data_IF_724421107616
#
_entry.id   IF_724421107616
#
_cell.length_a   1.000
_cell.length_b   1.000
_cell.length_c   1.000
_cell.angle_alpha   90.00
_cell.angle_beta   90.00
_cell.angle_gamma   90.00
#
_symmetry.space_group_name_H-M   'P 1'
#
loop_
_entity.id
_entity.type
_entity.pdbx_description
1 polymer ?
#
# COMPACT_ATOMS: atom_id res chain seq x y z
N UNK A 1 3.61 -10.91 2.81
CA UNK A 1 3.41 -10.52 1.83
C UNK A 1 5.15 -10.21 1.38
N UNK A 2 5.82 -10.13 0.20
CA UNK A 2 6.87 -9.11 -0.33
C UNK A 2 6.01 -8.59 -1.65
N UNK A 3 7.28 -7.90 -2.24
CA UNK A 3 6.57 -7.05 -3.09
C UNK A 3 6.20 -7.74 -4.89
N UNK A 4 6.65 -9.21 -5.25
CA UNK A 4 6.32 -9.60 -5.73
C UNK A 4 5.09 -10.40 -5.75
N UNK A 5 4.53 -11.00 -4.50
CA UNK A 5 3.58 -11.50 -4.40
C UNK A 5 1.87 -10.24 -4.46
N UNK A 6 2.62 -8.96 -4.07
CA UNK A 6 2.04 -7.81 -3.66
C UNK A 6 1.36 -7.53 -5.20
N UNK A 7 2.54 -7.01 -6.59
CA UNK A 7 2.24 -6.90 -7.34
C UNK A 7 1.59 -7.98 -8.74
N UNK A 8 1.59 -9.15 -7.66
CA UNK A 8 0.84 -10.70 -9.06
C UNK A 8 -0.52 -10.41 -8.56
N UNK A 9 -0.99 -10.13 -7.13
CA UNK A 9 -2.21 -9.52 -6.54
C UNK A 9 -2.68 -8.47 -6.64
N UNK A 10 -2.60 -6.95 -7.04
CA UNK A 10 -3.01 -6.37 -7.24
C UNK A 10 -1.68 -5.08 -8.27
N UNK A 11 -2.93 -4.51 -9.43
CA UNK A 11 -2.17 -4.23 -10.28
C UNK A 11 -1.92 -2.86 -10.05
N UNK A 12 -1.27 -1.86 -10.34
CA UNK A 12 -1.11 -0.58 -10.74
C UNK A 12 -2.62 0.05 -10.51
N UNK A 13 -3.12 1.31 -10.01
CA UNK A 13 -4.20 2.20 -9.67
C UNK A 13 -5.61 1.25 -8.85
N UNK A 14 -4.84 0.11 -8.07
CA UNK A 14 -5.65 -0.96 -7.05
C UNK A 14 -6.18 0.48 -6.07
N UNK A 15 -7.55 0.44 -5.52
CA UNK A 15 -7.53 1.06 -4.72
C UNK A 15 -7.43 0.67 -2.69
N UNK A 16 -6.80 1.22 -2.07
CA UNK A 16 -6.70 0.78 -0.39
C UNK A 16 -7.14 1.59 0.60
N UNK A 17 -7.48 1.06 1.59
CA UNK A 17 -7.31 1.78 2.76
C UNK A 17 -6.02 1.57 3.43
N UNK A 18 -5.54 3.19 3.52
CA UNK A 18 -4.19 3.53 4.11
C UNK A 18 -4.59 4.03 5.55
N UNK A 19 -4.23 2.81 6.24
CA UNK A 19 -4.17 3.35 7.86
C UNK A 19 -2.82 2.92 8.43
N UNK A 20 -1.67 3.86 8.51
CA UNK A 20 -0.53 3.71 9.51
C UNK A 20 -0.68 3.11 10.73
N UNK A 21 -2.02 2.94 11.57
CA UNK A 21 -1.54 2.04 12.70
C UNK A 21 -2.83 1.85 12.54
N UNK A 22 -2.75 0.30 12.94
CA UNK A 22 -4.25 -0.82 12.86
C UNK A 22 -4.79 -0.51 14.01
N UNK A 23 -4.80 0.27 15.13
CA UNK A 23 -5.84 0.58 16.25
C UNK A 23 -6.40 1.97 16.09
N UNK A 24 -5.80 2.57 15.30
CA UNK A 24 -6.80 4.18 14.61
C UNK A 24 -7.72 3.73 13.86
N UNK A 25 -8.81 4.22 14.62
CA UNK A 25 -10.09 3.81 13.06
C UNK A 25 -10.43 4.95 11.94
N UNK A 26 -10.66 5.28 10.63
CA UNK A 26 -10.14 6.27 9.59
C UNK A 26 -9.31 6.64 8.68
N UNK A 27 -8.74 4.88 8.15
CA UNK A 27 -7.60 4.95 7.19
C UNK A 27 -8.28 5.65 6.01
N UNK A 28 -7.39 6.18 5.17
CA UNK A 28 -7.56 7.07 4.08
C UNK A 28 -7.85 6.34 2.89
N UNK A 29 -8.64 6.37 2.18
CA UNK A 29 -8.84 5.59 0.10
C UNK A 29 -7.58 6.50 -0.33
N UNK A 30 -6.41 5.45 -0.63
CA UNK A 30 -5.57 5.51 -1.65
C UNK A 30 -5.63 4.45 -3.04
N UNK A 31 -4.90 5.26 -3.97
CA UNK A 31 -4.50 4.09 -5.20
C UNK A 31 -3.34 4.09 -5.58
N UNK A 32 -2.57 3.16 -5.98
CA UNK A 32 -1.20 2.71 -6.03
C UNK A 32 -0.78 3.03 -7.63
N UNK A 33 0.42 4.35 -7.31
CA UNK A 33 0.70 4.45 -8.72
C UNK A 33 1.76 4.27 -9.74
N UNK A 34 2.01 2.95 -8.72
CA UNK A 34 4.01 2.67 -9.07
C UNK A 34 3.72 0.67 -8.66
N UNK A 35 4.56 -0.16 -9.10
CA UNK A 35 4.53 -1.55 -8.35
C UNK A 35 5.38 -1.14 -6.85
N UNK A 36 4.93 -2.07 -6.25
CA UNK A 36 5.45 -1.97 -5.01
C UNK A 36 6.96 -2.83 -5.28
N UNK A 37 7.97 -2.47 -3.83
CA UNK A 37 9.32 -2.75 -3.80
C UNK A 37 9.92 -3.32 -2.83
N UNK A 38 10.39 -4.08 -2.59
CA UNK A 38 10.99 -4.44 -1.46
C UNK A 38 12.26 -3.82 -0.82
N UNK A 39 12.46 -3.27 0.38
CA UNK A 39 13.63 -2.73 0.89
C UNK A 39 14.34 -3.64 1.87
N UNK A 40 15.37 -3.30 2.25
CA UNK A 40 16.01 -4.05 3.51
C UNK A 40 15.43 -4.57 4.56
N UNK A 41 13.90 -3.92 4.94
CA UNK A 41 13.50 -3.96 6.52
C UNK A 41 11.76 -4.30 5.95
N UNK A 42 11.49 -4.08 4.72
CA UNK A 42 9.96 -3.46 4.33
C UNK A 42 9.87 -3.34 2.85
N UNK A 43 8.18 -3.58 2.83
CA UNK A 43 7.90 -3.66 0.95
C UNK A 43 7.20 -2.56 0.94
N UNK A 44 7.51 -1.51 -0.11
CA UNK A 44 6.71 -0.16 0.04
C UNK A 44 6.55 -0.14 -1.52
N UNK A 45 5.47 0.60 -1.55
CA UNK A 45 4.11 1.16 -2.66
C UNK A 45 3.91 2.09 -2.72
N UNK A 46 4.31 3.12 -3.80
CA UNK A 46 3.79 4.94 -3.97
C UNK A 46 2.12 4.56 -4.18
N UNK A 47 1.72 5.74 -3.51
CA UNK A 47 0.06 5.63 -3.45
C UNK A 47 -0.07 7.25 -3.92
N UNK A 48 -1.27 7.23 -4.26
CA UNK A 48 -1.43 8.98 -4.81
C UNK A 48 -2.38 10.15 -3.76
N UNK A 49 -1.38 9.84 -2.54
CA UNK A 49 -1.68 10.96 -1.82
C UNK A 49 -0.89 11.02 -0.61
N UNK A 50 0.18 12.08 0.31
CA UNK A 50 0.98 12.10 0.97
C UNK A 50 0.35 10.82 2.31
N UNK A 51 1.23 10.17 2.90
CA UNK A 51 2.98 10.16 2.65
C UNK A 51 3.70 9.92 0.74
N UNK A 52 3.04 9.52 -0.27
CA UNK A 52 3.48 9.23 -1.26
C UNK A 52 3.89 7.87 -1.60
N UNK A 53 5.07 7.05 -0.49
CA UNK A 53 4.97 5.90 -0.09
C UNK A 53 4.50 5.40 0.51
N UNK A 54 3.66 4.18 0.75
CA UNK A 54 3.19 3.46 1.85
C UNK A 54 3.53 1.49 2.33
N UNK A 55 3.74 1.47 3.27
CA UNK A 55 4.49 0.27 3.54
C UNK A 55 2.94 -0.91 3.22
N UNK A 56 3.46 -1.69 2.31
CA UNK A 56 2.06 -2.66 2.56
C UNK A 56 1.62 -3.35 3.36
N UNK A 57 1.79 -3.24 4.52
CA UNK A 57 1.37 -4.27 5.90
C UNK A 57 0.32 -2.69 6.27
N UNK A 58 0.32 -1.35 5.80
CA UNK A 58 -0.61 -0.62 6.10
C UNK A 58 -1.67 -0.50 4.98
N UNK A 59 -2.18 -1.12 4.09
CA UNK A 59 -2.64 -0.80 3.25
C UNK A 59 -4.03 -2.15 3.47
N UNK A 60 -4.82 -2.06 3.21
CA UNK A 60 -6.21 -3.10 3.41
C UNK A 60 -6.86 -2.99 1.95
N UNK A 61 -6.91 -3.52 1.02
CA UNK A 61 -7.87 -3.56 -0.19
C UNK A 61 -9.08 -3.13 0.26
N UNK A 62 -9.35 -2.33 -1.05
CA UNK A 62 -10.45 -1.03 -0.57
C UNK A 62 -11.74 -1.64 -1.95
N UNK A 63 -11.78 -3.40 -1.91
CA UNK A 63 -13.02 -4.04 -2.62
C UNK A 63 -12.42 -4.26 -4.34
#
# INVERSE_FOLDING_TARGET
MQAKQFNETYKVGCHFIYTPNPILRGGRIVKTVDVARDLSESTVVEINIEPWFANIKSLTPAG
#
